data_IF_681011532669
#
_entry.id   IF_681011532669
#
_cell.length_a   1.000
_cell.length_b   1.000
_cell.length_c   1.000
_cell.angle_alpha   90.00
_cell.angle_beta   90.00
_cell.angle_gamma   90.00
#
_symmetry.space_group_name_H-M   'P 1'
#
loop_
_entity.id
_entity.type
_entity.pdbx_description
1 polymer ?
#
# COMPACT_ATOMS: atom_id res chain seq x y z
N UNK A 1 -50.50 -16.29 -45.12
CA UNK A 1 -49.72 -15.95 -43.63
C UNK A 1 -49.41 -15.06 -43.03
N UNK A 2 -50.33 -13.75 -42.28
CA UNK A 2 -50.32 -12.38 -42.24
C UNK A 2 -49.35 -12.20 -41.19
N UNK A 3 -48.36 -11.14 -41.39
CA UNK A 3 -47.21 -10.16 -40.97
C UNK A 3 -47.51 -10.47 -39.32
N UNK A 4 -48.43 -10.45 -38.95
CA UNK A 4 -49.18 -10.75 -37.53
C UNK A 4 -48.77 -11.99 -36.86
N UNK A 5 -48.57 -13.27 -37.44
CA UNK A 5 -48.54 -14.06 -37.20
C UNK A 5 -46.93 -14.63 -36.46
N UNK A 6 -45.97 -13.77 -37.43
CA UNK A 6 -44.63 -13.75 -37.43
C UNK A 6 -44.35 -12.76 -36.44
N UNK A 7 -45.30 -11.72 -36.08
CA UNK A 7 -44.98 -11.23 -34.59
C UNK A 7 -45.22 -11.61 -33.64
N UNK A 8 -46.61 -12.20 -33.56
CA UNK A 8 -46.55 -12.97 -32.02
C UNK A 8 -45.62 -14.29 -32.11
N UNK A 9 -45.02 -15.20 -32.82
CA UNK A 9 -44.09 -15.85 -32.68
C UNK A 9 -42.76 -15.01 -32.33
N UNK A 10 -42.56 -13.94 -32.54
CA UNK A 10 -41.23 -13.48 -32.63
C UNK A 10 -41.47 -13.03 -30.72
N UNK A 11 -42.71 -12.48 -30.72
CA UNK A 11 -42.71 -11.75 -29.45
C UNK A 11 -42.54 -13.01 -28.37
N UNK A 12 -43.15 -14.15 -28.42
CA UNK A 12 -43.34 -15.40 -27.83
C UNK A 12 -41.99 -16.05 -27.38
N UNK A 13 -41.35 -16.05 -28.57
CA UNK A 13 -39.85 -16.70 -28.45
C UNK A 13 -38.93 -15.58 -27.71
N UNK A 14 -39.08 -14.87 -27.98
CA UNK A 14 -38.11 -13.60 -26.59
C UNK A 14 -38.74 -13.18 -25.83
N UNK A 15 -39.96 -13.48 -25.48
CA UNK A 15 -40.48 -13.77 -23.55
C UNK A 15 -39.84 -15.20 -23.28
N UNK A 16 -39.82 -16.14 -24.09
CA UNK A 16 -39.44 -17.15 -23.17
C UNK A 16 -38.11 -17.40 -23.42
N UNK A 17 -37.09 -16.85 -23.96
CA UNK A 17 -35.79 -16.61 -24.28
C UNK A 17 -35.67 -16.15 -22.90
N UNK A 18 -36.12 -14.52 -22.39
CA UNK A 18 -35.80 -13.63 -21.64
C UNK A 18 -36.24 -14.23 -20.33
N UNK A 19 -37.43 -15.27 -19.77
CA UNK A 19 -38.17 -15.75 -18.86
C UNK A 19 -37.08 -17.18 -18.55
N UNK A 20 -36.78 -17.90 -19.33
CA UNK A 20 -35.54 -18.97 -19.25
C UNK A 20 -34.05 -18.49 -18.34
N UNK A 21 -33.69 -17.52 -18.85
CA UNK A 21 -32.56 -16.72 -18.56
C UNK A 21 -32.19 -16.17 -16.77
N UNK A 22 -33.49 -16.39 -16.15
CA UNK A 22 -33.32 -16.17 -14.83
C UNK A 22 -33.84 -17.04 -13.78
N UNK A 23 -33.86 -18.33 -14.51
CA UNK A 23 -34.26 -19.65 -13.42
C UNK A 23 -32.74 -20.21 -13.49
N UNK A 24 -31.30 -19.82 -14.01
CA UNK A 24 -30.35 -20.83 -14.18
C UNK A 24 -29.35 -20.09 -14.06
N UNK A 25 -29.43 -18.43 -13.05
CA UNK A 25 -28.32 -18.54 -12.42
C UNK A 25 -28.05 -19.46 -10.80
N UNK A 26 -26.88 -19.55 -10.70
CA UNK A 26 -26.63 -19.66 -9.33
C UNK A 26 -26.57 -18.83 -8.49
N UNK A 27 -27.20 -18.72 -7.11
CA UNK A 27 -27.06 -17.91 -6.20
C UNK A 27 -25.74 -17.61 -6.14
N UNK A 28 -24.87 -15.75 -6.36
CA UNK A 28 -24.17 -15.95 -5.91
C UNK A 28 -23.82 -15.48 -4.23
N UNK A 29 -23.21 -16.22 -4.14
CA UNK A 29 -23.14 -16.07 -2.50
C UNK A 29 -21.84 -15.38 -1.85
N UNK A 30 -22.14 -13.90 -1.73
CA UNK A 30 -21.31 -13.39 -1.19
C UNK A 30 -20.62 -13.85 -0.02
N UNK A 31 -18.99 -14.32 -0.35
CA UNK A 31 -18.49 -14.70 1.10
C UNK A 31 -18.04 -13.37 1.60
N UNK A 32 -18.29 -13.75 2.99
CA UNK A 32 -18.17 -12.37 3.67
C UNK A 32 -16.83 -13.16 4.48
N UNK A 33 -16.13 -12.30 5.05
CA UNK A 33 -14.70 -12.30 5.21
C UNK A 33 -14.87 -12.96 6.51
N UNK A 34 -14.05 -13.83 7.04
CA UNK A 34 -14.28 -14.37 8.23
C UNK A 34 -14.25 -13.74 9.65
N UNK A 35 -14.92 -14.47 10.57
CA UNK A 35 -14.84 -13.41 11.85
C UNK A 35 -13.57 -13.77 12.53
N UNK A 36 -13.29 -12.36 12.77
CA UNK A 36 -12.18 -12.67 13.73
C UNK A 36 -11.90 -13.18 14.95
N UNK A 37 -10.83 -14.24 15.18
CA UNK A 37 -10.97 -14.87 15.96
C UNK A 37 -9.70 -14.74 17.47
N UNK A 38 -9.82 -13.88 18.67
CA UNK A 38 -8.95 -12.97 18.76
C UNK A 38 -8.02 -13.92 19.76
N UNK A 39 -8.66 -15.42 19.98
CA UNK A 39 -8.08 -16.92 20.61
C UNK A 39 -6.83 -17.08 19.97
N UNK A 40 -6.11 -16.56 18.44
CA UNK A 40 -5.35 -17.08 17.68
C UNK A 40 -4.23 -16.17 17.60
N UNK A 41 -4.36 -15.01 18.38
CA UNK A 41 -3.20 -13.51 18.80
C UNK A 41 -2.14 -14.36 19.36
N UNK A 42 -0.86 -14.50 18.72
CA UNK A 42 0.09 -14.73 19.31
C UNK A 42 0.67 -14.31 20.85
N UNK A 43 1.21 -14.84 21.42
CA UNK A 43 1.67 -14.59 22.75
C UNK A 43 2.85 -13.27 22.40
N UNK A 44 2.92 -12.43 22.99
CA UNK A 44 4.21 -11.29 22.86
C UNK A 44 5.33 -11.43 23.38
N UNK A 45 6.03 -11.48 22.41
CA UNK A 45 6.82 -12.00 22.16
C UNK A 45 8.31 -11.00 21.91
N UNK A 46 9.80 -11.05 21.94
CA UNK A 46 10.63 -9.99 21.64
C UNK A 46 11.04 -10.01 20.25
N UNK A 47 11.31 -9.35 19.27
CA UNK A 47 11.40 -9.47 18.02
C UNK A 47 12.29 -10.29 17.54
N UNK A 48 12.18 -11.56 16.67
CA UNK A 48 12.77 -12.51 15.97
C UNK A 48 12.64 -13.02 15.05
N UNK A 49 13.37 -13.46 13.89
CA UNK A 49 12.70 -14.77 13.19
C UNK A 49 12.32 -15.64 13.48
N UNK A 50 11.19 -16.39 12.42
CA UNK A 50 10.30 -17.71 13.69
C UNK A 50 11.74 -19.08 13.34
N UNK A 51 12.49 -18.60 12.17
CA UNK A 51 13.67 -19.75 11.78
C UNK A 51 14.69 -19.04 11.95
N UNK A 52 15.91 -19.58 11.82
CA UNK A 52 17.20 -19.16 11.42
C UNK A 52 17.45 -18.56 9.73
N UNK A 53 17.82 -17.18 9.95
CA UNK A 53 17.69 -16.82 8.26
C UNK A 53 19.26 -16.94 7.80
N UNK A 54 19.58 -16.28 6.87
CA UNK A 54 21.04 -16.52 6.28
C UNK A 54 20.69 -15.31 4.80
N UNK A 55 21.59 -13.94 5.11
CA UNK A 55 21.46 -13.13 4.37
C UNK A 55 22.32 -13.94 2.75
N UNK A 56 21.64 -13.71 1.36
CA UNK A 56 21.50 -14.22 0.15
C UNK A 56 22.68 -12.93 -0.81
N UNK A 57 22.06 -12.07 -0.88
CA UNK A 57 22.26 -11.14 -1.57
C UNK A 57 22.85 -10.29 -0.63
N UNK A 58 23.03 -8.89 -1.61
CA UNK A 58 24.29 -7.75 -1.00
C UNK A 58 23.09 -6.61 -0.84
N UNK A 59 23.37 -5.63 -0.11
CA UNK A 59 22.36 -4.47 -0.14
C UNK A 59 22.65 -3.99 -0.87
N UNK A 60 20.74 -3.56 -1.01
CA UNK A 60 20.49 -2.18 -1.95
C UNK A 60 20.54 -1.25 -1.41
N UNK A 61 21.09 0.24 -1.79
CA UNK A 61 20.78 1.34 -1.72
C UNK A 61 19.52 1.84 -2.68
N UNK A 62 18.63 2.17 -2.50
CA UNK A 62 18.14 3.60 -3.66
C UNK A 62 18.71 4.08 -4.20
N UNK A 63 18.79 4.42 -5.78
CA UNK A 63 19.76 5.70 -6.59
C UNK A 63 18.68 6.47 -7.27
N UNK A 64 19.06 7.14 -7.13
CA UNK A 64 18.54 8.83 -8.34
C UNK A 64 18.13 7.64 -9.51
N UNK A 65 17.43 8.12 -10.29
CA UNK A 65 17.32 7.69 -11.22
C UNK A 65 18.39 8.70 -12.56
N UNK A 66 19.20 8.20 -13.09
CA UNK A 66 20.30 8.84 -13.67
C UNK A 66 19.29 9.60 -15.11
N UNK A 67 19.03 10.85 -15.39
CA UNK A 67 18.50 10.83 -16.80
C UNK A 67 17.64 12.60 -16.42
N UNK A 68 17.03 12.87 -17.77
CA UNK A 68 16.26 14.30 -17.93
C UNK A 68 15.08 13.85 -17.44
N UNK A 69 14.62 13.11 -16.23
CA UNK A 69 13.25 12.51 -15.60
C UNK A 69 13.57 13.40 -14.07
N UNK A 70 14.50 14.02 -13.84
CA UNK A 70 14.73 14.56 -12.76
C UNK A 70 14.60 16.37 -13.30
N UNK A 71 13.31 16.19 -13.67
CA UNK A 71 12.74 17.69 -13.90
C UNK A 71 12.26 17.96 -12.34
N UNK A 72 12.36 19.00 -12.03
CA UNK A 72 12.10 19.80 -10.72
C UNK A 72 10.84 20.16 -10.40
N UNK A 73 9.93 19.71 -11.60
CA UNK A 73 8.58 19.93 -11.23
C UNK A 73 8.28 18.61 -11.89
N UNK A 74 8.62 17.20 -11.84
CA UNK A 74 8.14 15.78 -11.57
C UNK A 74 7.07 15.85 -10.47
N UNK A 75 5.99 16.44 -10.53
CA UNK A 75 4.84 15.97 -9.54
C UNK A 75 4.87 14.64 -8.89
N UNK A 76 5.61 14.65 -7.18
CA UNK A 76 5.43 13.48 -6.52
C UNK A 76 3.88 13.03 -6.35
N UNK A 77 3.80 12.26 -6.47
CA UNK A 77 2.57 11.37 -6.41
C UNK A 77 2.04 12.04 -4.94
N UNK A 78 2.91 12.66 -3.81
CA UNK A 78 2.27 13.86 -2.83
C UNK A 78 1.38 15.11 -3.56
N UNK A 79 2.33 15.48 -4.35
CA UNK A 79 2.09 16.84 -4.89
C UNK A 79 0.48 17.09 -5.41
N UNK A 80 -0.22 15.91 -5.97
CA UNK A 80 -1.72 15.87 -5.63
C UNK A 80 -2.63 16.12 -4.68
N UNK A 81 -1.68 16.09 -3.38
CA UNK A 81 -2.48 15.67 -1.88
C UNK A 81 -2.73 16.97 -1.24
N UNK A 82 -2.05 18.71 -2.17
CA UNK A 82 -2.28 19.70 -1.56
C UNK A 82 -1.25 20.20 -0.24
N UNK A 83 -0.33 19.06 0.10
CA UNK A 83 -0.07 19.57 1.92
C UNK A 83 0.56 20.32 1.91
N UNK A 84 0.72 21.51 1.77
CA UNK A 84 0.89 22.83 2.04
C UNK A 84 -0.65 23.40 2.99
N UNK A 85 -1.87 22.83 2.03
CA UNK A 85 -3.07 23.30 2.71
C UNK A 85 -3.20 22.61 4.08
N UNK A 86 -3.26 20.70 4.11
CA UNK A 86 -3.05 19.80 5.07
C UNK A 86 -1.89 20.24 6.17
N UNK A 87 -1.15 20.89 5.89
CA UNK A 87 -0.16 21.35 7.09
C UNK A 87 -0.55 22.76 7.80
N UNK A 88 -1.56 23.50 7.32
CA UNK A 88 -1.95 24.32 8.25
C UNK A 88 -2.81 23.90 9.10
N UNK A 89 -3.26 22.54 9.18
CA UNK A 89 -4.23 21.70 9.99
C UNK A 89 -3.32 21.19 11.22
N UNK A 90 -2.53 20.50 10.52
CA UNK A 90 -1.41 19.46 11.59
C UNK A 90 -0.31 19.33 10.53
N UNK A 91 0.79 18.43 10.74
CA UNK A 91 1.79 17.95 10.52
C UNK A 91 2.48 17.06 11.48
N UNK A 92 1.03 16.27 11.82
CA UNK A 92 1.45 15.11 13.19
C UNK A 92 1.94 15.19 14.21
N UNK A 93 2.49 16.36 15.10
CA UNK A 93 3.35 16.36 15.55
C UNK A 93 2.67 15.33 17.00
N UNK A 94 3.20 14.90 17.56
CA UNK A 94 3.16 14.07 18.98
C UNK A 94 2.61 12.98 18.05
N UNK A 95 2.22 12.26 17.47
CA UNK A 95 1.87 11.06 16.40
C UNK A 95 3.29 9.93 16.58
N UNK A 96 2.97 8.66 16.56
CA UNK A 96 3.94 7.94 16.32
C UNK A 96 3.76 6.55 15.42
N UNK A 97 4.43 6.69 14.29
CA UNK A 97 4.26 6.06 13.01
C UNK A 97 5.07 4.19 12.95
N UNK A 98 4.56 3.23 13.36
CA UNK A 98 5.22 2.36 12.95
C UNK A 98 5.15 1.79 11.54
N UNK A 99 6.66 1.64 10.97
CA UNK A 99 6.57 0.90 9.66
C UNK A 99 7.31 -0.51 10.02
N UNK A 100 6.35 -1.24 9.20
CA UNK A 100 6.28 -2.45 8.86
C UNK A 100 7.21 -2.79 7.85
N UNK A 101 8.71 -2.60 7.78
CA UNK A 101 8.89 -2.98 6.58
C UNK A 101 10.62 -3.62 6.66
N UNK A 102 11.13 -3.13 5.28
CA UNK A 102 12.71 -4.10 5.16
C UNK A 102 13.63 -3.32 6.53
N UNK A 103 13.30 -2.37 6.77
CA UNK A 103 13.57 -1.52 8.43
C UNK A 103 14.07 -0.44 7.60
N UNK A 104 14.90 0.38 8.73
CA UNK A 104 14.68 2.17 8.00
C UNK A 104 16.40 2.70 8.86
N UNK A 105 17.22 3.07 7.65
CA UNK A 105 18.55 3.68 7.57
C UNK A 105 18.01 4.82 8.19
N UNK A 106 18.72 5.12 9.41
CA UNK A 106 18.31 6.92 9.78
C UNK A 106 19.24 8.07 8.79
N UNK A 107 18.99 8.90 8.48
CA UNK A 107 19.09 10.02 7.69
C UNK A 107 19.12 11.48 8.08
N UNK A 108 19.71 12.39 7.06
CA UNK A 108 19.88 13.83 7.14
C UNK A 108 18.21 14.21 7.33
N UNK A 109 17.37 13.33 6.79
CA UNK A 109 15.49 13.79 6.58
C UNK A 109 15.20 13.09 7.40
N UNK A 110 15.13 11.20 8.16
CA UNK A 110 14.31 10.81 9.21
C UNK A 110 15.58 10.64 10.16
N UNK A 111 15.64 11.73 11.21
CA UNK A 111 16.15 11.33 12.44
C UNK A 111 15.52 11.21 13.60
N UNK A 112 14.62 11.55 14.04
CA UNK A 112 13.18 10.19 14.81
C UNK A 112 13.23 9.14 14.38
N UNK A 113 13.69 8.11 13.43
CA UNK A 113 13.80 6.43 13.69
C UNK A 113 14.23 6.39 15.14
N UNK A 114 13.19 5.55 15.79
CA UNK A 114 13.51 4.96 17.02
C UNK A 114 12.96 3.21 16.42
N UNK A 115 14.04 2.44 17.43
CA UNK A 115 14.18 0.86 17.17
C UNK A 115 13.07 0.54 16.95
N UNK A 116 12.29 -0.34 16.27
CA UNK A 116 10.60 -1.24 16.42
C UNK A 116 11.25 -3.13 16.44
N UNK A 117 12.52 -2.79 16.19
CA UNK A 117 12.78 -4.68 16.52
C UNK A 117 12.92 -5.34 14.56
N UNK A 118 13.21 -6.65 14.91
CA UNK A 118 14.02 -7.07 13.76
C UNK A 118 13.44 -8.40 13.83
N UNK A 119 12.61 -8.77 12.50
CA UNK A 119 11.84 -10.26 12.53
C UNK A 119 12.66 -10.87 11.30
N UNK A 120 12.99 -10.53 10.60
CA UNK A 120 14.40 -11.19 9.65
C UNK A 120 15.48 -11.74 10.25
N UNK A 121 16.17 -11.01 10.49
CA UNK A 121 17.94 -11.02 11.10
C UNK A 121 18.17 -10.74 12.61
N UNK A 122 19.25 -10.30 12.83
CA UNK A 122 19.49 -9.49 14.53
C UNK A 122 19.78 -8.22 13.88
N UNK A 123 18.94 -7.51 14.84
CA UNK A 123 18.97 -6.20 14.72
C UNK A 123 17.49 -5.56 15.89
N UNK A 124 17.61 -4.02 15.23
CA UNK A 124 16.71 -3.33 16.03
C UNK A 124 15.75 -2.70 15.32
N UNK A 125 15.79 -3.11 13.79
CA UNK A 125 14.99 -2.24 12.50
C UNK A 125 15.41 -1.07 12.02
N UNK A 126 16.40 -0.51 12.57
CA UNK A 126 17.42 0.71 12.09
C UNK A 126 18.17 0.40 10.71
N UNK A 127 18.39 -0.91 10.54
CA UNK A 127 19.21 -1.38 9.48
C UNK A 127 18.14 -1.34 8.12
N UNK A 128 18.33 -1.07 6.82
CA UNK A 128 17.66 -1.22 5.59
C UNK A 128 18.51 -1.53 4.72
N UNK A 129 18.27 -3.25 4.77
CA UNK A 129 19.21 -4.04 3.35
C UNK A 129 18.38 -3.94 1.97
N UNK A 130 17.08 -3.51 1.59
CA UNK A 130 16.70 -3.50 0.54
C UNK A 130 16.17 -2.05 0.40
N UNK A 131 16.08 -0.66 1.47
CA UNK A 131 15.62 0.41 0.76
C UNK A 131 14.73 0.90 0.33
N UNK A 132 13.88 -0.20 0.53
CA UNK A 132 12.39 0.00 0.76
C UNK A 132 11.78 0.55 1.48
N UNK A 133 11.91 -0.21 3.00
CA UNK A 133 11.42 0.74 4.61
C UNK A 133 11.86 2.17 4.51
N UNK A 134 13.03 2.49 4.18
CA UNK A 134 13.71 3.98 4.34
C UNK A 134 12.51 4.90 3.29
N UNK A 135 12.90 4.98 2.33
CA UNK A 135 11.76 5.20 1.07
C UNK A 135 10.43 5.50 1.58
N UNK A 136 9.58 4.39 2.07
CA UNK A 136 8.38 4.18 2.83
C UNK A 136 7.96 5.61 3.93
N UNK A 137 9.24 5.27 4.61
CA UNK A 137 9.41 5.81 6.14
C UNK A 137 9.59 7.82 5.34
N UNK A 138 10.25 7.65 4.26
CA UNK A 138 10.76 8.82 3.79
C UNK A 138 9.48 9.91 3.45
N UNK A 139 8.47 9.12 2.22
CA UNK A 139 7.03 9.53 2.76
C UNK A 139 6.13 9.64 3.62
N UNK A 140 6.55 8.81 4.74
CA UNK A 140 5.92 8.91 5.67
C UNK A 140 6.23 10.45 6.47
N UNK A 141 7.37 10.60 6.68
CA UNK A 141 7.87 11.65 7.73
C UNK A 141 9.35 12.53 7.68
N UNK A 142 9.75 12.30 6.25
CA UNK A 142 10.75 13.14 5.73
C UNK A 142 10.94 14.82 5.74
N UNK A 143 12.00 15.04 6.72
CA UNK A 143 12.06 16.62 6.93
C UNK A 143 12.02 17.19 5.62
N UNK A 144 11.69 18.23 5.63
CA UNK A 144 11.75 18.97 4.39
C UNK A 144 13.32 20.08 4.10
N UNK A 145 14.00 19.88 2.86
CA UNK A 145 14.88 20.19 2.71
C UNK A 145 15.30 20.78 1.89
N UNK A 146 14.70 22.48 1.38
CA UNK A 146 13.71 23.26 0.54
C UNK A 146 15.45 23.90 0.15
N UNK A 147 16.63 23.67 0.33
CA UNK A 147 17.92 24.27 -0.12
C UNK A 147 18.67 23.04 -1.24
N UNK A 148 17.50 21.92 -1.31
CA UNK A 148 17.98 20.67 -2.06
C UNK A 148 16.85 20.88 -3.19
N UNK A 149 15.68 20.26 -2.65
CA UNK A 149 14.46 19.81 -3.29
C UNK A 149 12.96 20.29 -2.69
N UNK A 150 12.32 19.62 -3.37
CA UNK A 150 10.63 20.11 -3.16
C UNK A 150 10.17 19.07 -2.38
N UNK A 151 10.37 17.71 -2.14
CA UNK A 151 10.09 16.50 -1.53
C UNK A 151 10.40 17.01 0.14
N UNK A 152 8.62 16.27 1.10
CA UNK A 152 8.63 16.40 1.94
C UNK A 152 7.91 15.05 2.79
N UNK A 153 8.05 14.27 3.39
CA UNK A 153 6.82 13.26 4.00
C UNK A 153 5.46 14.43 4.67
N UNK A 154 4.43 13.42 3.91
CA UNK A 154 3.15 13.40 4.90
C UNK A 154 3.16 14.61 5.57
#
# INVERSE_FOLDING_TARGET
>A
MTVRAAHALHIVVATVLTTLSQCGAPPAYAVSPPPIDNKRLPEPAPPAPPRPTVQREMCTAPSAATGSEQRPDTATQLASLDLPRVWQLTRGSGQRVAVIDTGVSPQRRLRNVVAGGDYVFRGDGTQDCDGHGTVVAGIVAAMPDSDHDSFSGV
#
